data_IF_218262882568
#
_entry.id   IF_218262882568
#
_cell.length_a   1.000
_cell.length_b   1.000
_cell.length_c   1.000
_cell.angle_alpha   90.00
_cell.angle_beta   90.00
_cell.angle_gamma   90.00
#
_symmetry.space_group_name_H-M   'P 1'
#
loop_
_entity.id
_entity.type
_entity.pdbx_description
1 polymer ?
#
# COMPACT_ATOMS: atom_id res chain seq x y z
N UNK A 1 -57.06 -26.85 19.46
CA UNK A 1 -56.36 -26.58 17.96
C UNK A 1 -56.20 -25.16 18.13
N UNK A 2 -54.60 -24.79 18.25
CA UNK A 2 -54.10 -23.31 18.68
C UNK A 2 -54.42 -22.76 17.30
N UNK A 3 -54.47 -21.60 17.31
CA UNK A 3 -54.81 -20.72 16.37
C UNK A 3 -53.78 -19.72 16.53
N UNK A 4 -52.82 -19.93 15.49
CA UNK A 4 -51.24 -18.84 15.39
C UNK A 4 -51.82 -17.83 14.98
N UNK A 5 -51.64 -16.24 15.88
CA UNK A 5 -52.56 -14.93 14.91
C UNK A 5 -50.95 -14.78 13.78
N UNK A 6 -51.37 -14.45 12.78
CA UNK A 6 -50.71 -14.34 11.64
C UNK A 6 -49.48 -12.93 11.89
N UNK A 7 -50.31 -11.76 12.19
CA UNK A 7 -49.95 -10.72 12.35
C UNK A 7 -48.63 -10.36 13.40
N UNK A 8 -48.07 -11.47 14.36
CA UNK A 8 -46.60 -11.40 15.13
C UNK A 8 -45.87 -11.97 14.14
N UNK A 9 -46.00 -12.48 12.97
CA UNK A 9 -45.18 -13.14 12.32
C UNK A 9 -44.19 -11.86 11.11
N UNK A 10 -44.84 -11.37 10.53
CA UNK A 10 -44.47 -10.36 10.26
C UNK A 10 -43.49 -8.97 10.74
N UNK A 11 -43.86 -8.86 11.75
CA UNK A 11 -42.75 -7.97 12.44
C UNK A 11 -41.96 -8.36 12.98
N UNK A 12 -41.16 -9.42 13.23
CA UNK A 12 -40.36 -10.16 13.38
C UNK A 12 -39.87 -10.52 12.10
N UNK A 13 -40.17 -10.57 10.68
CA UNK A 13 -39.28 -10.88 9.82
C UNK A 13 -39.05 -9.06 9.08
N UNK A 14 -39.59 -8.57 9.69
CA UNK A 14 -39.51 -6.86 9.19
C UNK A 14 -38.36 -6.33 10.01
N UNK A 15 -37.82 -6.72 12.17
CA UNK A 15 -37.32 -6.22 12.61
C UNK A 15 -35.43 -7.08 12.51
N UNK A 16 -35.90 -8.71 11.87
CA UNK A 16 -35.06 -9.50 11.40
C UNK A 16 -33.99 -8.53 9.96
N UNK A 17 -34.88 -8.21 8.85
CA UNK A 17 -34.16 -7.46 7.96
C UNK A 17 -33.90 -5.85 7.88
N UNK A 18 -34.12 -5.21 9.01
CA UNK A 18 -33.74 -4.19 9.45
C UNK A 18 -31.88 -4.18 10.53
N UNK A 19 -31.87 -5.56 11.07
CA UNK A 19 -30.42 -6.38 11.76
C UNK A 19 -29.61 -6.32 11.29
N UNK A 20 -29.82 -7.15 9.81
CA UNK A 20 -28.65 -7.73 9.15
C UNK A 20 -27.76 -6.29 8.05
N UNK A 21 -28.23 -5.65 7.81
CA UNK A 21 -27.69 -4.60 7.44
C UNK A 21 -26.99 -3.01 8.41
N UNK A 22 -26.42 -4.30 8.88
CA UNK A 22 -25.15 -3.81 10.07
C UNK A 22 -23.72 -3.94 8.85
N UNK A 23 -24.08 -3.38 8.19
CA UNK A 23 -22.95 -2.83 7.37
C UNK A 23 -21.57 -2.40 8.12
N UNK A 24 -20.79 -3.42 8.34
CA UNK A 24 -19.74 -2.58 8.75
C UNK A 24 -18.70 -2.42 7.87
N UNK A 25 -18.99 -0.74 8.11
CA UNK A 25 -18.03 0.46 7.43
C UNK A 25 -16.60 -0.08 8.14
N UNK A 26 -16.04 -1.02 7.62
CA UNK A 26 -14.96 -1.09 8.08
C UNK A 26 -14.09 0.25 7.44
N UNK A 27 -14.13 1.00 8.46
CA UNK A 27 -13.61 2.48 8.50
C UNK A 27 -11.97 2.46 7.48
N UNK A 28 -11.72 2.87 6.25
CA UNK A 28 -10.45 2.69 6.28
C UNK A 28 -9.71 3.32 6.99
N UNK A 29 -8.47 2.92 7.57
CA UNK A 29 -7.62 3.27 8.14
C UNK A 29 -7.03 4.30 7.33
N UNK A 30 -7.11 5.68 6.85
CA UNK A 30 -6.22 6.63 5.86
C UNK A 30 -4.72 6.57 6.85
N UNK A 31 -3.87 6.13 6.06
CA UNK A 31 -3.12 6.52 5.92
C UNK A 31 -2.45 8.00 6.09
N UNK A 32 -1.90 8.96 6.85
CA UNK A 32 -1.58 10.59 6.59
C UNK A 32 0.05 10.54 6.47
N UNK A 33 0.65 11.24 5.03
CA UNK A 33 1.66 11.06 4.60
C UNK A 33 2.53 11.63 5.56
N UNK A 34 3.75 10.89 5.61
CA UNK A 34 4.78 11.62 6.42
C UNK A 34 5.99 11.95 5.89
N UNK A 35 6.53 13.18 6.13
CA UNK A 35 7.35 13.83 5.34
C UNK A 35 8.51 13.62 6.50
N UNK A 36 9.66 13.40 5.31
CA UNK A 36 10.83 13.00 5.84
C UNK A 36 12.07 14.16 5.08
N UNK A 37 12.33 14.89 5.55
CA UNK A 37 13.73 15.89 5.35
C UNK A 37 14.76 15.21 5.51
N UNK A 38 15.86 15.02 4.58
CA UNK A 38 17.39 14.91 4.63
C UNK A 38 18.16 15.98 4.51
N UNK A 39 19.42 16.25 5.64
CA UNK A 39 20.08 17.59 5.42
C UNK A 39 21.62 16.87 5.62
N UNK A 40 21.21 15.23 5.83
CA UNK A 40 22.72 15.18 6.48
C UNK A 40 23.24 14.61 5.20
N UNK A 41 25.09 14.41 5.39
CA UNK A 41 26.02 14.10 4.00
C UNK A 41 25.97 12.28 4.44
N UNK A 42 24.92 11.87 3.88
CA UNK A 42 24.80 10.27 3.99
C UNK A 42 25.08 9.27 5.51
N UNK A 43 24.05 8.80 6.15
CA UNK A 43 24.47 7.87 6.79
C UNK A 43 24.10 6.55 6.71
N UNK A 44 23.37 6.41 5.65
CA UNK A 44 22.84 4.49 5.26
C UNK A 44 24.25 3.73 4.38
N UNK A 45 24.34 2.72 5.26
CA UNK A 45 25.14 1.74 4.92
C UNK A 45 24.74 0.62 4.32
N UNK A 46 24.94 0.13 3.05
CA UNK A 46 24.41 -0.80 2.16
C UNK A 46 24.47 -2.07 2.60
N UNK A 47 24.55 -2.51 3.70
CA UNK A 47 24.76 -4.20 4.58
C UNK A 47 23.98 -5.20 4.82
N UNK A 48 22.72 -4.77 4.41
CA UNK A 48 21.58 -5.74 4.85
C UNK A 48 21.19 -5.44 6.29
N UNK A 49 21.67 -4.70 7.02
CA UNK A 49 21.49 -3.98 8.47
C UNK A 49 20.48 -2.77 8.29
N UNK A 50 19.40 -2.42 9.02
CA UNK A 50 18.94 -1.19 9.27
C UNK A 50 19.32 -0.83 10.94
N UNK A 51 20.41 -0.18 11.26
CA UNK A 51 20.42 0.38 12.43
C UNK A 51 20.31 1.44 12.83
N UNK A 52 19.57 1.64 14.55
CA UNK A 52 19.56 2.97 15.00
C UNK A 52 20.38 4.28 14.07
N UNK A 53 19.63 5.14 14.16
CA UNK A 53 19.74 6.09 13.42
C UNK A 53 20.78 6.28 12.06
N UNK A 54 20.74 5.13 11.74
CA UNK A 54 21.57 4.68 9.79
C UNK A 54 20.68 5.72 8.69
N UNK A 55 19.32 5.50 8.85
CA UNK A 55 18.61 6.22 7.87
C UNK A 55 17.99 7.63 8.79
N UNK A 56 18.10 8.90 7.71
CA UNK A 56 17.61 10.01 8.49
C UNK A 56 15.96 10.01 8.89
N UNK A 57 15.39 9.17 8.38
CA UNK A 57 13.57 9.18 9.30
C UNK A 57 13.29 7.85 8.00
N UNK A 58 12.29 7.65 9.03
CA UNK A 58 11.04 5.84 8.62
C UNK A 58 9.52 6.23 8.54
N UNK A 59 8.97 5.71 8.14
CA UNK A 59 7.34 5.81 8.04
C UNK A 59 7.45 4.21 8.51
N UNK A 60 6.15 4.23 9.67
CA UNK A 60 5.76 2.78 9.69
C UNK A 60 4.46 2.56 8.87
N UNK A 61 4.21 1.77 8.58
CA UNK A 61 2.93 1.13 7.52
C UNK A 61 1.83 1.12 8.28
N UNK A 62 0.98 1.05 7.57
CA UNK A 62 -0.86 0.91 8.16
C UNK A 62 -1.42 -0.38 7.75
N UNK A 63 -1.93 -0.46 9.14
CA UNK A 63 -3.02 -1.30 8.15
C UNK A 63 -2.65 -3.05 8.73
N UNK A 64 -3.11 -4.20 8.99
CA UNK A 64 -2.96 -5.14 9.60
C UNK A 64 -3.81 -6.53 8.79
N UNK A 65 -4.66 -6.02 7.60
CA UNK A 65 -5.40 -7.13 6.84
C UNK A 65 -4.45 -7.55 5.82
N UNK A 66 -4.97 -7.70 5.04
CA UNK A 66 -4.75 -8.16 3.66
C UNK A 66 -3.34 -7.46 3.19
N UNK A 67 -2.29 -8.48 3.13
CA UNK A 67 -0.79 -7.82 2.47
C UNK A 67 0.08 -7.47 3.66
N UNK A 68 -0.02 -7.57 4.93
CA UNK A 68 0.45 -7.59 6.23
C UNK A 68 1.96 -7.58 6.47
N UNK A 69 2.43 -7.74 5.10
CA UNK A 69 4.57 -7.34 4.95
C UNK A 69 4.27 -5.73 5.23
N UNK A 70 3.73 -4.87 4.27
CA UNK A 70 4.20 -3.23 4.70
C UNK A 70 3.12 -2.85 5.64
N UNK A 71 1.67 -2.96 6.00
CA UNK A 71 0.95 -2.62 7.11
C UNK A 71 1.46 -2.65 8.56
N UNK A 72 2.57 -3.68 8.85
CA UNK A 72 2.90 -3.98 10.11
C UNK A 72 4.74 -3.36 9.35
N UNK A 73 5.08 -3.05 8.66
CA UNK A 73 7.01 -3.00 8.03
C UNK A 73 6.84 -1.44 8.54
N UNK A 74 8.11 -0.96 8.05
CA UNK A 74 8.68 0.35 8.21
C UNK A 74 9.56 0.02 6.70
N UNK A 75 9.34 1.64 5.92
CA UNK A 75 9.56 2.22 5.14
C UNK A 75 10.85 3.18 5.64
N UNK A 76 12.34 2.84 5.86
CA UNK A 76 13.33 4.21 5.60
C UNK A 76 13.93 4.56 4.55
N UNK A 77 14.05 5.89 4.84
CA UNK A 77 14.77 7.03 3.38
C UNK A 77 15.82 7.63 4.34
N UNK A 78 17.08 7.52 3.12
CA UNK A 78 18.51 7.99 3.36
C UNK A 78 18.77 8.88 1.94
N UNK A 79 18.99 10.18 1.90
CA UNK A 79 19.57 10.48 0.48
C UNK A 79 20.47 10.56 0.78
N UNK A 80 21.60 10.85 -0.09
CA UNK A 80 23.32 11.03 0.12
C UNK A 80 23.75 12.20 -0.67
N UNK A 81 24.55 12.93 -1.16
CA UNK A 81 25.13 13.70 -1.17
C UNK A 81 25.77 13.66 -2.72
N UNK A 82 25.57 12.70 -3.06
CA UNK A 82 25.76 12.30 -4.30
C UNK A 82 24.85 11.86 -5.37
N UNK A 83 23.44 12.12 -4.87
CA UNK A 83 22.17 11.91 -5.55
C UNK A 83 21.42 10.39 -5.40
N UNK A 84 22.34 9.52 -4.54
CA UNK A 84 21.66 8.23 -4.65
C UNK A 84 20.18 8.53 -3.43
N UNK A 85 19.12 7.58 -3.38
CA UNK A 85 18.23 7.58 -2.45
C UNK A 85 18.61 5.75 -1.71
N UNK A 86 18.59 6.20 -0.75
CA UNK A 86 18.66 4.58 0.21
C UNK A 86 17.57 4.55 0.69
N UNK A 87 17.21 2.87 0.59
CA UNK A 87 15.71 2.86 0.99
C UNK A 87 15.97 1.51 1.48
N UNK A 88 15.57 1.45 3.18
CA UNK A 88 15.59 0.40 4.43
C UNK A 88 13.88 0.49 4.40
N UNK A 89 13.93 -1.09 3.97
CA UNK A 89 12.89 -1.54 4.21
C UNK A 89 12.88 -2.78 5.24
N UNK A 90 12.07 -2.54 6.63
CA UNK A 90 11.83 -3.77 7.60
C UNK A 90 10.38 -4.02 7.51
N UNK A 91 10.37 -5.58 7.01
CA UNK A 91 9.13 -6.28 6.61
C UNK A 91 8.84 -6.21 8.17
N UNK A 92 7.03 -6.12 8.10
CA UNK A 92 6.47 -6.95 8.88
C UNK A 92 6.27 -8.45 9.47
N UNK A 93 5.12 -9.29 9.53
CA UNK A 93 5.54 -10.33 10.38
C UNK A 93 4.99 -11.73 8.79
N UNK A 94 5.17 -10.90 8.27
CA UNK A 94 4.61 -12.21 6.54
C UNK A 94 6.12 -12.04 6.01
N UNK A 95 6.46 -13.02 5.45
CA UNK A 95 7.71 -13.65 4.07
C UNK A 95 7.73 -12.94 3.04
N UNK A 96 7.14 -11.55 2.68
CA UNK A 96 7.42 -10.71 1.73
C UNK A 96 6.58 -11.85 0.38
N UNK A 97 5.74 -12.76 0.64
CA UNK A 97 5.03 -13.03 -0.47
C UNK A 97 4.36 -12.73 -1.88
N UNK A 98 3.46 -11.31 -1.09
CA UNK A 98 3.00 -10.38 -2.06
C UNK A 98 4.45 -9.49 -2.57
N UNK A 99 4.31 -9.10 -3.79
CA UNK A 99 4.76 -7.26 -4.18
C UNK A 99 4.91 -6.51 -3.53
N UNK A 100 6.32 -5.55 -3.13
CA UNK A 100 6.05 -4.34 -2.57
C UNK A 100 5.82 -3.63 -4.19
N UNK A 101 5.42 -1.94 -4.41
CA UNK A 101 5.93 -1.64 -5.23
C UNK A 101 6.27 -0.19 -4.76
N UNK A 102 6.86 0.62 -4.93
CA UNK A 102 7.73 2.10 -4.74
C UNK A 102 7.64 2.90 -6.15
N UNK A 103 6.50 3.56 -6.09
CA UNK A 103 6.54 4.81 -7.02
C UNK A 103 7.24 5.97 -6.97
N UNK A 104 8.39 6.37 -7.77
CA UNK A 104 8.81 7.72 -7.33
C UNK A 104 8.17 8.87 -7.76
N UNK A 105 8.03 9.82 -8.02
CA UNK A 105 7.99 11.32 -8.41
C UNK A 105 9.26 12.16 -8.25
N UNK A 106 10.08 12.38 -9.00
CA UNK A 106 11.05 13.21 -9.02
C UNK A 106 11.31 14.68 -9.27
N UNK A 107 9.98 14.76 -9.71
CA UNK A 107 10.23 16.35 -10.06
C UNK A 107 9.01 17.14 -9.90
N UNK A 108 7.57 16.76 -8.72
CA UNK A 108 6.92 17.46 -8.33
C UNK A 108 5.97 17.54 -9.12
N UNK A 109 5.77 16.79 -9.83
CA UNK A 109 3.90 16.37 -10.71
C UNK A 109 4.58 16.94 -12.22
N UNK A 110 5.49 17.53 -12.53
CA UNK A 110 5.60 18.54 -13.87
C UNK A 110 5.75 17.63 -14.97
N UNK A 111 5.61 15.99 -14.45
CA UNK A 111 5.57 14.56 -15.41
C UNK A 111 5.15 13.99 -14.83
N UNK A 112 5.34 12.70 -15.41
CA UNK A 112 4.20 10.91 -15.05
C UNK A 112 3.22 10.93 -15.04
N UNK A 113 2.83 9.61 -14.12
CA UNK A 113 1.41 9.78 -14.88
C UNK A 113 0.64 9.96 -13.52
N UNK A 114 -0.85 10.26 -13.78
CA UNK A 114 -1.82 10.44 -12.81
C UNK A 114 -2.57 8.83 -11.76
N UNK A 115 -2.25 7.87 -12.63
CA UNK A 115 -2.97 6.73 -12.89
C UNK A 115 -2.53 5.34 -13.45
N UNK A 116 -2.39 4.78 -13.20
CA UNK A 116 -2.22 3.12 -13.60
C UNK A 116 -3.05 2.51 -14.84
N UNK A 117 -4.33 3.12 -15.24
CA UNK A 117 -5.07 2.73 -16.19
C UNK A 117 -4.25 1.95 -17.50
N UNK A 118 -3.32 3.04 -17.92
CA UNK A 118 -2.78 2.65 -19.07
C UNK A 118 -1.78 1.70 -19.31
N UNK A 119 -1.31 1.26 -18.08
CA UNK A 119 0.23 0.10 -18.09
C UNK A 119 -0.80 -0.89 -18.07
N UNK A 120 -0.18 -1.33 -19.00
CA UNK A 120 -0.08 -2.71 -20.03
C UNK A 120 0.85 -3.96 -19.30
N UNK A 121 1.46 -3.94 -19.04
CA UNK A 121 2.76 -5.13 -18.82
C UNK A 121 2.58 -5.41 -17.90
N UNK A 122 2.11 -6.98 -18.12
CA UNK A 122 1.44 -8.48 -17.30
C UNK A 122 2.68 -9.14 -17.76
N UNK A 123 3.98 -8.87 -17.74
CA UNK A 123 4.61 -10.38 -18.41
C UNK A 123 5.68 -11.14 -17.25
N UNK A 124 5.45 -10.18 -15.88
CA UNK A 124 5.73 -11.46 -15.02
C UNK A 124 5.46 -10.65 -14.02
N UNK A 125 5.34 -11.26 -12.70
CA UNK A 125 4.84 -11.06 -11.17
C UNK A 125 4.67 -9.47 -10.77
N UNK A 126 5.77 -8.55 -10.95
CA UNK A 126 6.86 -7.43 -10.56
C UNK A 126 5.56 -6.36 -11.73
N UNK A 127 6.10 -6.61 -12.77
CA UNK A 127 5.30 -5.87 -13.71
C UNK A 127 4.18 -5.74 -13.80
N UNK A 128 3.35 -6.89 -13.80
CA UNK A 128 2.14 -6.85 -13.11
C UNK A 128 1.70 -6.02 -11.69
N UNK A 129 2.37 -6.20 -10.90
CA UNK A 129 1.80 -5.28 -9.73
C UNK A 129 2.50 -4.03 -9.70
N UNK A 130 3.17 -3.71 -10.56
CA UNK A 130 3.51 -2.29 -10.88
C UNK A 130 2.51 -1.53 -11.55
N UNK A 131 1.77 -2.22 -12.63
CA UNK A 131 1.02 -2.28 -13.84
C UNK A 131 -0.50 -2.11 -12.70
N UNK A 132 -0.90 -2.79 -12.11
CA UNK A 132 -2.05 -3.36 -11.72
C UNK A 132 -2.86 -4.34 -12.91
N UNK A 133 -2.22 -4.71 -13.90
CA UNK A 133 -2.90 -5.64 -15.02
C UNK A 133 -2.39 -7.07 -15.03
N UNK A 134 -3.05 -7.95 -14.90
CA UNK A 134 -2.49 -9.47 -15.19
C UNK A 134 -2.83 -9.63 -16.55
N UNK A 135 -3.05 -8.97 -17.23
CA UNK A 135 -3.50 -9.57 -18.64
C UNK A 135 -5.15 -9.56 -18.98
N UNK A 136 -6.16 -10.08 -17.86
CA UNK A 136 -7.46 -9.71 -17.87
C UNK A 136 -7.90 -8.78 -17.26
N UNK A 137 -7.30 -8.87 -16.40
CA UNK A 137 -8.03 -7.96 -14.78
C UNK A 137 -7.56 -6.89 -14.30
N UNK A 138 -7.71 -5.79 -13.73
CA UNK A 138 -7.03 -4.67 -13.89
C UNK A 138 -7.40 -3.78 -12.08
N UNK A 139 -6.35 -3.60 -11.96
CA UNK A 139 -6.64 -2.93 -10.00
C UNK A 139 -5.98 -1.33 -10.46
N UNK A 140 -6.24 -0.31 -10.51
CA UNK A 140 -6.13 1.03 -11.30
C UNK A 140 -5.75 1.51 -10.09
N UNK A 141 -4.72 2.15 -9.56
CA UNK A 141 -4.30 2.94 -8.72
C UNK A 141 -4.37 4.43 -9.41
N UNK A 142 -4.61 5.51 -8.53
CA UNK A 142 -5.40 6.63 -8.61
C UNK A 142 -4.08 7.49 -7.52
N UNK A 143 -2.89 8.07 -8.50
CA UNK A 143 -1.95 9.00 -7.36
C UNK A 143 -3.08 10.25 -7.48
N UNK A 144 -2.76 10.77 -5.90
CA UNK A 144 -3.16 12.11 -5.68
C UNK A 144 -2.49 12.96 -6.16
N UNK A 145 -3.18 14.56 -6.58
CA UNK A 145 -2.81 14.97 -7.39
C UNK A 145 -1.30 15.81 -6.73
N UNK A 146 -1.11 15.44 -6.29
CA UNK A 146 0.59 16.05 -5.69
C UNK A 146 1.65 15.06 -6.08
N UNK A 147 1.13 13.63 -6.48
CA UNK A 147 2.22 12.22 -7.13
C UNK A 147 2.09 12.36 -8.14
N UNK A 148 2.58 12.27 -8.89
CA UNK A 148 2.70 11.73 -10.47
C UNK A 148 4.03 11.01 -10.64
N UNK A 149 4.45 9.79 -10.61
CA UNK A 149 5.51 9.20 -10.68
C UNK A 149 5.86 8.67 -11.94
N UNK A 150 7.23 9.05 -12.50
CA UNK A 150 7.52 8.60 -13.53
C UNK A 150 8.72 7.36 -13.58
N UNK A 151 9.02 7.24 -12.39
CA UNK A 151 9.62 5.70 -12.05
C UNK A 151 8.61 4.73 -11.24
N UNK A 152 9.07 3.66 -11.20
CA UNK A 152 8.55 2.41 -10.18
C UNK A 152 9.50 1.80 -10.18
N UNK A 153 9.50 1.28 -8.93
CA UNK A 153 10.32 -0.08 -8.12
C UNK A 153 9.69 -1.13 -7.93
N UNK A 154 9.78 -2.66 -7.97
CA UNK A 154 9.00 -3.25 -7.08
C UNK A 154 10.01 -4.14 -6.94
N UNK A 155 9.54 -5.43 -5.53
CA UNK A 155 10.46 -6.01 -5.06
C UNK A 155 9.25 -7.35 -4.75
N UNK A 156 10.03 -8.34 -4.42
CA UNK A 156 9.08 -9.26 -3.25
C UNK A 156 10.61 -10.10 -2.50
N UNK A 157 9.98 -11.38 -2.02
CA UNK A 157 11.18 -12.65 -1.43
C UNK A 157 12.76 -12.71 -2.14
N UNK A 158 12.73 -12.81 -3.61
CA UNK A 158 13.55 -13.38 -4.02
C UNK A 158 13.92 -12.31 -4.74
N UNK A 159 13.02 -11.18 -5.99
CA UNK A 159 13.38 -10.41 -7.16
C UNK A 159 12.95 -9.10 -6.58
N UNK A 160 13.64 -8.23 -7.54
CA UNK A 160 13.83 -7.06 -7.39
C UNK A 160 13.84 -6.00 -8.77
N UNK A 161 12.91 -5.38 -9.37
CA UNK A 161 13.20 -4.93 -10.66
C UNK A 161 12.39 -3.46 -11.20
#
# INVERSE_FOLDING_TARGET
MQRFNKTKRYGLIIALLASVILVRLVQQTLAMPTTITDTTTTTAVNDGVINVGEYVGCSTGIGAGFGGTLGAGQLCLDSDNYGALNIGFVRGTDTLTNAVVIYIDINGTATGYGETSGFTDATDGLRNAISGFNGADRSVLDFGINLKPEYAIAFSNNFAG
#
